data_IF_053299490314
#
_entry.id   IF_053299490314
#
_cell.length_a   1.000
_cell.length_b   1.000
_cell.length_c   1.000
_cell.angle_alpha   90.00
_cell.angle_beta   90.00
_cell.angle_gamma   90.00
#
_symmetry.space_group_name_H-M   'P 1'
#
loop_
_entity.id
_entity.type
_entity.pdbx_description
1 polymer ?
#
# COMPACT_ATOMS: atom_id res chain seq x y z
N UNK A 1 -13.69 -23.95 -35.86
CA UNK A 1 -14.13 -23.63 -34.28
C UNK A 1 -14.29 -22.41 -34.55
N UNK A 2 -16.04 -21.72 -35.10
CA UNK A 2 -16.33 -20.27 -34.96
C UNK A 2 -16.23 -19.68 -33.61
N UNK A 3 -15.91 -18.85 -33.36
CA UNK A 3 -15.94 -17.72 -32.66
C UNK A 3 -17.46 -17.20 -32.47
N UNK A 4 -18.60 -17.92 -31.62
CA UNK A 4 -19.98 -17.39 -32.27
C UNK A 4 -19.91 -16.01 -30.89
N UNK A 5 -20.06 -14.77 -31.83
CA UNK A 5 -19.84 -13.49 -31.02
C UNK A 5 -20.71 -12.87 -29.66
N UNK A 6 -21.67 -13.89 -29.66
CA UNK A 6 -22.45 -13.79 -28.78
C UNK A 6 -22.08 -14.55 -27.69
N UNK A 7 -21.34 -15.47 -27.59
CA UNK A 7 -20.53 -15.87 -26.55
C UNK A 7 -19.27 -15.04 -25.93
N UNK A 8 -18.87 -14.47 -27.00
CA UNK A 8 -17.91 -13.34 -26.37
C UNK A 8 -18.71 -11.95 -26.00
N UNK A 9 -19.46 -11.71 -26.34
CA UNK A 9 -20.62 -10.84 -25.23
C UNK A 9 -21.08 -10.84 -23.93
N UNK A 10 -21.20 -12.50 -24.12
CA UNK A 10 -21.82 -12.59 -22.14
C UNK A 10 -20.75 -12.49 -22.10
N UNK A 11 -19.65 -13.21 -22.28
CA UNK A 11 -18.59 -13.27 -21.73
C UNK A 11 -17.61 -11.81 -21.06
N UNK A 12 -18.21 -11.13 -22.03
CA UNK A 12 -17.83 -9.60 -21.32
C UNK A 12 -18.47 -9.10 -20.41
N UNK A 13 -20.24 -9.33 -20.66
CA UNK A 13 -21.33 -8.58 -19.79
C UNK A 13 -20.45 -9.70 -18.22
N UNK A 14 -20.36 -10.75 -18.06
CA UNK A 14 -20.11 -11.61 -17.19
C UNK A 14 -18.48 -10.83 -16.19
N UNK A 15 -17.49 -10.35 -17.45
CA UNK A 15 -16.08 -9.88 -16.34
C UNK A 15 -16.57 -8.85 -16.15
N UNK A 16 -17.42 -7.91 -17.04
CA UNK A 16 -17.55 -6.48 -16.49
C UNK A 16 -18.60 -6.70 -15.01
N UNK A 17 -19.66 -7.52 -15.50
CA UNK A 17 -20.59 -7.52 -13.78
C UNK A 17 -19.46 -7.84 -12.68
N UNK A 18 -18.44 -9.20 -12.85
CA UNK A 18 -17.51 -9.11 -11.64
C UNK A 18 -16.94 -8.09 -11.45
N UNK A 19 -16.36 -7.75 -12.52
CA UNK A 19 -15.06 -6.19 -12.26
C UNK A 19 -16.09 -4.54 -11.20
N UNK A 20 -16.91 -4.72 -11.97
CA UNK A 20 -18.31 -3.62 -10.83
C UNK A 20 -18.01 -4.25 -9.73
N UNK A 21 -18.47 -4.89 -9.36
CA UNK A 21 -19.21 -6.30 -7.86
C UNK A 21 -17.59 -5.79 -7.07
N UNK A 22 -16.47 -6.28 -7.68
CA UNK A 22 -15.20 -6.23 -6.81
C UNK A 22 -15.00 -4.65 -6.68
N UNK A 23 -15.18 -4.00 -7.40
CA UNK A 23 -14.88 -2.44 -7.51
C UNK A 23 -15.66 -1.94 -6.53
N UNK A 24 -17.29 -2.26 -6.27
CA UNK A 24 -17.80 -1.91 -4.98
C UNK A 24 -17.39 -2.28 -4.02
N UNK A 25 -16.96 -3.30 -3.87
CA UNK A 25 -16.58 -4.26 -2.90
C UNK A 25 -14.65 -3.48 -2.46
N UNK A 26 -14.12 -3.48 -3.16
CA UNK A 26 -12.77 -2.32 -2.91
C UNK A 26 -13.00 -0.92 -2.56
N UNK A 27 -13.63 -0.28 -2.64
CA UNK A 27 -14.25 0.78 -2.99
C UNK A 27 -14.54 1.15 -1.16
N UNK A 28 -15.78 0.54 -0.96
CA UNK A 28 -16.44 0.17 0.41
C UNK A 28 -15.62 0.25 1.51
N UNK A 29 -14.46 -0.61 1.18
CA UNK A 29 -13.19 -1.14 2.35
C UNK A 29 -12.57 -0.38 2.76
N UNK A 30 -12.15 0.43 1.28
CA UNK A 30 -11.34 1.72 1.45
C UNK A 30 -11.94 2.47 2.12
N UNK A 31 -13.27 2.93 2.35
CA UNK A 31 -13.74 4.11 2.59
C UNK A 31 -14.34 3.72 4.34
N UNK A 32 -14.01 2.26 4.50
CA UNK A 32 -14.38 2.18 5.88
C UNK A 32 -13.34 1.61 6.66
N UNK A 33 -13.36 0.64 7.02
CA UNK A 33 -12.15 -0.24 7.71
C UNK A 33 -10.75 -0.55 7.26
N UNK A 34 -10.59 0.36 5.97
CA UNK A 34 -9.66 0.24 5.27
C UNK A 34 -8.92 -0.95 4.69
N UNK A 35 -8.38 -0.88 4.03
CA UNK A 35 -7.39 -2.19 3.20
C UNK A 35 -6.29 -2.45 4.05
N UNK A 36 -6.42 -4.00 4.26
CA UNK A 36 -4.65 -4.24 4.84
C UNK A 36 -3.63 -4.32 3.26
N UNK A 37 -2.74 -4.51 4.20
CA UNK A 37 -1.61 -4.62 3.41
C UNK A 37 -0.69 -5.94 3.57
N UNK A 38 -0.98 -6.71 2.00
CA UNK A 38 -0.29 -8.29 2.40
C UNK A 38 1.05 -7.99 1.97
N UNK A 39 1.46 -7.17 0.54
CA UNK A 39 2.84 -7.17 0.21
C UNK A 39 3.08 -5.82 0.14
N UNK A 40 4.10 -5.66 -0.40
CA UNK A 40 5.09 -4.11 -0.94
C UNK A 40 4.81 -3.87 -1.60
N UNK A 41 4.46 -4.94 -2.96
CA UNK A 41 3.40 -4.39 -4.33
C UNK A 41 2.53 -3.60 -4.52
N UNK A 42 1.83 -3.69 -3.10
CA UNK A 42 0.04 -3.31 -2.73
C UNK A 42 -0.17 -1.99 -3.07
N UNK A 43 1.21 -1.01 -2.82
CA UNK A 43 1.25 0.36 -2.44
C UNK A 43 1.64 1.06 -3.84
N UNK A 44 1.52 1.79 -4.78
CA UNK A 44 2.02 2.40 -5.49
C UNK A 44 2.29 3.84 -4.97
N UNK A 45 3.94 4.33 -5.39
CA UNK A 45 4.54 5.66 -4.88
C UNK A 45 4.73 6.09 -6.05
N UNK A 46 4.47 7.51 -6.58
CA UNK A 46 4.99 8.63 -7.19
C UNK A 46 6.05 8.55 -7.07
N UNK A 47 6.62 9.78 -8.07
CA UNK A 47 7.73 10.31 -7.95
C UNK A 47 7.77 11.48 -6.29
N UNK A 48 6.42 11.88 -6.38
CA UNK A 48 6.18 13.12 -5.19
C UNK A 48 5.95 12.35 -4.20
N UNK A 49 6.39 11.03 -4.20
CA UNK A 49 6.23 10.13 -2.99
C UNK A 49 4.73 9.68 -2.20
N UNK A 50 3.58 10.13 -3.43
CA UNK A 50 2.40 10.50 -3.16
C UNK A 50 1.97 8.29 -3.16
N UNK A 51 1.03 8.34 -2.30
CA UNK A 51 0.65 6.70 -1.85
C UNK A 51 -0.98 6.72 -2.80
N UNK A 52 -0.74 5.55 -3.55
CA UNK A 52 -2.04 5.21 -4.31
C UNK A 52 -2.33 3.46 -4.37
N UNK A 53 -3.54 2.89 -4.00
CA UNK A 53 -3.74 2.02 -4.57
C UNK A 53 -4.43 1.51 -6.01
N UNK A 54 -4.22 0.03 -6.49
CA UNK A 54 -4.98 0.17 -7.50
C UNK A 54 -6.33 -0.94 -7.43
N UNK A 55 -7.82 -0.23 -7.90
CA UNK A 55 -8.28 -0.58 -8.03
C UNK A 55 -8.39 -2.26 -9.05
N UNK A 56 -9.98 -2.52 -8.45
CA UNK A 56 -10.34 -4.42 -9.54
C UNK A 56 -10.10 -3.55 -10.88
N UNK A 57 -10.84 -2.67 -11.14
CA UNK A 57 -11.02 -1.96 -12.72
C UNK A 57 -9.47 -1.19 -13.19
N UNK A 58 -8.51 -1.53 -12.60
CA UNK A 58 -7.46 -0.73 -13.22
C UNK A 58 -7.66 0.82 -12.71
N UNK A 59 -7.95 1.18 -12.39
CA UNK A 59 -7.96 2.40 -11.76
C UNK A 59 -7.29 3.08 -10.28
N UNK A 60 -6.48 3.92 -10.50
CA UNK A 60 -5.37 3.94 -9.52
C UNK A 60 -6.23 4.72 -8.57
N UNK A 61 -6.22 5.01 -7.23
CA UNK A 61 -6.46 5.99 -6.32
C UNK A 61 -6.07 6.21 -5.58
N UNK A 62 -6.01 7.44 -4.88
CA UNK A 62 -4.40 7.86 -3.48
C UNK A 62 -5.44 7.58 -2.66
N UNK A 63 -4.52 6.94 -1.79
CA UNK A 63 -4.90 6.81 -0.43
C UNK A 63 -4.09 7.28 0.82
N UNK A 64 -4.43 7.26 1.92
CA UNK A 64 -4.19 7.63 3.20
C UNK A 64 -3.36 6.44 3.95
N UNK A 65 -2.31 6.13 4.58
CA UNK A 65 -1.80 5.28 5.35
C UNK A 65 -1.65 5.15 6.62
N UNK A 66 -2.45 4.15 7.78
CA UNK A 66 -2.32 4.11 8.77
C UNK A 66 -2.49 3.22 9.62
N UNK A 67 -1.78 3.10 10.75
CA UNK A 67 -1.75 1.91 12.15
C UNK A 67 -3.47 2.09 12.46
N UNK A 68 -4.37 0.71 12.48
CA UNK A 68 -5.73 0.74 12.75
C UNK A 68 -6.29 0.19 13.98
N UNK A 69 -4.95 0.31 14.99
CA UNK A 69 -5.14 -0.26 16.50
C UNK A 69 -3.96 0.36 17.32
N UNK A 70 -4.04 -0.03 18.74
CA UNK A 70 -3.30 0.20 19.67
C UNK A 70 -3.83 -0.37 20.99
N UNK A 71 -2.57 -0.89 21.44
CA UNK A 71 -2.45 -1.32 22.82
C UNK A 71 -2.42 -0.02 23.67
N UNK A 72 -3.61 -0.30 24.98
CA UNK A 72 -3.83 0.42 25.66
C UNK A 72 -4.00 -0.02 27.11
N UNK A 73 -3.92 0.39 28.22
CA UNK A 73 -4.74 0.20 29.43
C UNK A 73 -5.94 0.55 29.60
N UNK A 74 -6.59 -1.07 30.27
CA UNK A 74 -8.23 -1.14 30.49
C UNK A 74 -8.47 0.69 31.12
N UNK A 75 -7.89 1.27 31.88
CA UNK A 75 -8.55 2.46 32.31
C UNK A 75 -8.52 3.47 31.51
N UNK A 76 -7.68 3.38 30.24
CA UNK A 76 -7.22 4.83 29.28
C UNK A 76 -8.43 5.32 28.23
N UNK A 77 -8.91 4.03 27.87
CA UNK A 77 -9.74 3.61 26.81
C UNK A 77 -10.39 5.27 26.55
N UNK A 78 -11.43 6.12 28.34
CA UNK A 78 -11.72 7.25 27.99
C UNK A 78 -11.24 8.66 28.33
N UNK A 79 -9.72 8.27 28.23
CA UNK A 79 -9.00 9.47 28.51
C UNK A 79 -8.34 9.93 27.38
N UNK A 80 -7.51 8.88 26.41
CA UNK A 80 -6.92 8.60 25.31
C UNK A 80 -7.72 10.02 23.97
N UNK A 81 -6.53 10.65 24.26
CA UNK A 81 -6.47 11.90 22.56
C UNK A 81 -5.94 11.43 21.75
N UNK A 82 -6.31 12.15 20.15
CA UNK A 82 -5.56 12.20 19.20
C UNK A 82 -4.67 11.83 19.23
N UNK A 83 -3.76 12.82 19.86
CA UNK A 83 -2.05 13.25 20.49
C UNK A 83 -1.71 11.66 20.14
N UNK A 84 -1.85 10.92 21.23
CA UNK A 84 -1.38 9.69 21.79
C UNK A 84 -1.88 8.03 21.14
N UNK A 85 -2.81 8.66 20.24
CA UNK A 85 -2.66 7.75 18.80
C UNK A 85 -1.45 7.81 17.48
N UNK A 86 -1.35 6.37 16.90
CA UNK A 86 -0.59 6.29 15.76
C UNK A 86 -1.33 7.81 14.73
N UNK A 87 -0.59 7.77 13.87
CA UNK A 87 -0.48 9.13 12.85
C UNK A 87 -0.81 8.64 11.40
N UNK A 88 -1.55 9.11 10.88
CA UNK A 88 -2.01 9.00 9.19
C UNK A 88 -1.33 9.26 8.35
N UNK A 89 -0.71 9.20 7.41
CA UNK A 89 0.33 9.07 6.06
C UNK A 89 -0.21 10.08 4.99
N UNK A 90 0.08 10.61 4.42
CA UNK A 90 -0.56 10.77 2.52
C UNK A 90 0.54 10.77 2.45
N UNK A 91 2.04 10.59 2.80
CA UNK A 91 3.21 10.48 1.53
C UNK A 91 3.98 9.30 2.17
N UNK A 92 4.91 8.66 1.45
CA UNK A 92 5.80 7.65 2.07
C UNK A 92 7.29 8.24 2.59
N UNK A 93 6.54 9.35 3.32
CA UNK A 93 7.92 9.72 4.19
C UNK A 93 8.56 8.78 4.93
N UNK A 94 9.86 9.51 5.81
CA UNK A 94 11.19 9.13 5.86
C UNK A 94 10.58 8.04 7.40
N UNK A 95 9.61 8.13 8.22
CA UNK A 95 9.20 7.14 9.03
C UNK A 95 8.27 6.08 8.32
N UNK A 96 7.65 6.18 6.97
CA UNK A 96 7.11 5.09 6.38
C UNK A 96 8.22 4.51 6.12
N UNK A 97 9.48 4.66 5.56
CA UNK A 97 10.41 4.23 4.75
C UNK A 97 11.27 3.23 5.48
N UNK A 98 11.27 3.94 6.80
CA UNK A 98 11.95 3.15 8.04
C UNK A 98 11.39 2.31 8.73
N UNK A 99 9.70 2.34 8.39
CA UNK A 99 9.30 1.47 8.76
C UNK A 99 8.71 -0.37 8.06
N UNK A 100 8.74 0.40 6.50
CA UNK A 100 8.59 -0.50 5.46
C UNK A 100 10.11 -1.46 5.61
N UNK A 101 11.25 -1.10 5.71
CA UNK A 101 12.57 -1.31 5.66
C UNK A 101 12.60 -2.07 6.72
N UNK A 102 12.18 -1.81 7.75
CA UNK A 102 12.14 -2.92 9.32
C UNK A 102 10.81 -4.01 8.85
N UNK A 103 10.64 -4.51 8.20
CA UNK A 103 9.49 -5.29 8.59
C UNK A 103 8.14 -5.15 9.09
N UNK A 104 8.06 -3.96 8.92
CA UNK A 104 6.45 -3.52 10.07
C UNK A 104 5.65 -3.30 8.57
N UNK A 105 5.68 -3.22 7.87
CA UNK A 105 4.14 -2.81 6.30
C UNK A 105 2.94 -3.55 6.62
N UNK A 106 2.88 -4.91 7.80
CA UNK A 106 1.94 -5.40 7.99
C UNK A 106 1.02 -4.28 8.94
N UNK A 107 1.28 -3.92 9.49
CA UNK A 107 0.76 -3.01 10.57
C UNK A 107 -0.67 -1.79 9.59
N UNK A 108 0.19 -2.21 8.91
CA UNK A 108 -0.79 -0.50 8.14
C UNK A 108 -2.07 -0.94 7.35
N UNK A 109 -3.03 -0.16 7.66
CA UNK A 109 -4.16 -0.08 6.57
C UNK A 109 -4.23 0.97 5.60
N UNK A 110 -4.85 1.49 4.17
CA UNK A 110 -4.93 1.50 3.25
C UNK A 110 -6.40 2.50 3.51
N UNK A 111 -6.78 3.43 3.35
CA UNK A 111 -7.92 4.09 3.05
C UNK A 111 -8.13 5.49 2.01
N UNK A 112 -9.31 5.27 1.80
CA UNK A 112 -9.22 6.50 1.26
C UNK A 112 -10.35 8.10 1.19
N UNK A 113 -10.56 7.87 2.65
CA UNK A 113 -10.72 9.23 3.66
C UNK A 113 -10.43 10.24 3.42
N UNK A 114 -11.63 11.32 3.39
CA UNK A 114 -10.48 12.59 3.33
C UNK A 114 -11.12 13.72 4.93
N UNK A 115 -11.89 13.13 5.93
CA UNK A 115 -12.55 13.35 6.61
C UNK A 115 -11.41 13.93 8.01
N UNK A 116 -10.52 12.94 8.10
CA UNK A 116 -9.54 12.63 9.14
C UNK A 116 -9.43 11.98 10.02
N UNK A 117 -11.28 10.75 9.96
CA UNK A 117 -11.61 9.76 10.93
C UNK A 117 -11.47 8.22 10.20
N UNK A 118 -10.94 7.57 10.98
CA UNK A 118 -11.00 6.00 10.55
C UNK A 118 -11.23 5.34 11.70
N UNK A 119 -11.56 3.59 10.87
CA UNK A 119 -11.98 3.11 11.94
C UNK A 119 -10.49 2.42 12.80
N UNK A 120 -10.87 1.98 13.79
CA UNK A 120 -9.72 1.64 15.15
C UNK A 120 -9.91 1.47 16.33
N UNK A 121 -9.33 0.20 16.19
CA UNK A 121 -9.46 -0.92 17.36
C UNK A 121 -8.67 -0.36 18.63
N UNK A 122 -9.28 -0.35 19.77
CA UNK A 122 -8.54 -0.53 21.22
C UNK A 122 -8.05 -2.46 21.82
N UNK A 123 -6.86 -2.62 22.01
CA UNK A 123 -6.59 -3.86 22.69
C UNK A 123 -6.32 -3.67 23.89
N UNK A 124 -6.18 -4.12 24.65
CA UNK A 124 -5.58 -4.47 26.21
C UNK A 124 -4.28 -5.72 26.05
N UNK A 125 -3.14 -5.15 26.63
CA UNK A 125 -1.81 -6.31 26.75
C UNK A 125 -1.57 -7.60 26.34
N UNK A 126 -3.09 -8.05 26.58
CA UNK A 126 -3.56 -9.93 26.53
C UNK A 126 -4.19 -9.82 24.89
N UNK A 127 -4.08 -8.15 24.36
CA UNK A 127 -5.30 -8.72 23.10
C UNK A 127 -6.33 -8.65 22.91
N UNK A 128 -7.34 -8.42 24.24
CA UNK A 128 -8.56 -8.27 24.21
C UNK A 128 -8.70 -6.82 23.55
N UNK A 129 -10.42 -6.93 23.02
CA UNK A 129 -10.60 -5.95 22.50
C UNK A 129 -11.46 -5.18 23.61
N UNK A 130 -11.21 -3.77 23.79
CA UNK A 130 -11.31 -2.68 24.95
C UNK A 130 -12.24 -1.58 24.13
N UNK A 131 -12.05 -1.47 22.97
CA UNK A 131 -13.39 -0.82 22.08
C UNK A 131 -12.67 -0.76 20.68
N UNK A 132 -14.23 -0.33 20.17
CA UNK A 132 -14.28 -0.15 18.43
C UNK A 132 -14.50 1.17 17.79
N UNK A 133 -14.18 1.93 17.26
CA UNK A 133 -14.63 3.51 16.86
C UNK A 133 -14.14 3.02 15.19
N UNK A 134 -15.14 3.30 14.63
CA UNK A 134 -15.65 3.74 13.13
C UNK A 134 -15.17 4.87 12.67
N UNK A 135 -14.96 5.93 13.76
CA UNK A 135 -14.93 7.76 13.37
C UNK A 135 -13.94 8.19 14.47
N UNK A 136 -12.47 7.30 14.21
CA UNK A 136 -11.73 7.61 15.36
C UNK A 136 -10.77 8.97 14.57
N UNK A 137 -10.47 10.39 15.16
CA UNK A 137 -10.11 11.25 14.67
C UNK A 137 -8.67 10.85 14.64
N UNK A 138 -7.58 11.03 14.00
CA UNK A 138 -6.21 10.84 14.03
C UNK A 138 -5.61 11.97 13.46
N UNK A 139 -4.28 12.45 14.63
CA UNK A 139 -3.59 13.35 13.17
C UNK A 139 -2.45 13.50 12.46
N UNK A 140 -2.12 13.89 11.68
CA UNK A 140 -1.17 13.79 10.59
C UNK A 140 -0.13 13.37 10.86
N UNK A 141 1.27 12.30 10.55
CA UNK A 141 2.26 12.96 10.75
C UNK A 141 3.22 13.83 10.35
N UNK A 142 4.15 14.71 11.42
CA UNK A 142 4.99 15.75 10.74
C UNK A 142 5.80 15.12 9.67
N UNK A 143 6.18 14.24 9.46
CA UNK A 143 7.10 14.13 8.69
C UNK A 143 6.28 14.45 6.88
N UNK A 144 4.95 13.83 7.27
CA UNK A 144 4.00 14.57 6.07
C UNK A 144 3.99 15.58 5.92
N UNK A 145 3.34 16.13 6.62
CA UNK A 145 2.73 17.47 6.97
C UNK A 145 4.54 18.34 6.68
N UNK A 146 5.29 18.47 7.06
CA UNK A 146 6.58 19.00 6.29
C UNK A 146 7.11 18.88 4.80
N UNK A 147 6.62 17.80 4.36
CA UNK A 147 6.52 17.58 3.02
C UNK A 147 5.46 18.67 1.96
N UNK A 148 4.29 18.58 2.94
CA UNK A 148 3.10 19.04 2.23
C UNK A 148 3.60 20.65 2.27
N UNK A 149 4.00 20.97 3.33
CA UNK A 149 3.54 22.94 3.77
C UNK A 149 5.40 23.30 3.25
N UNK A 150 6.23 22.17 2.95
CA UNK A 150 7.83 22.96 2.65
C UNK A 150 8.37 23.52 3.62
N UNK A 151 7.70 23.45 5.52
CA UNK A 151 8.03 24.21 5.89
C UNK A 151 9.05 23.22 7.36
N UNK A 152 9.91 23.86 8.10
CA UNK A 152 10.51 23.75 8.96
C UNK A 152 11.07 24.80 10.01
N UNK A 153 10.56 24.69 11.72
CA UNK A 153 9.98 23.90 12.41
C UNK A 153 8.71 23.57 12.08
N UNK A 154 7.48 22.57 12.73
CA UNK A 154 6.17 22.35 12.45
C UNK A 154 5.96 23.07 14.27
N UNK A 155 4.54 23.05 13.86
CA UNK A 155 4.04 23.67 15.45
C UNK A 155 3.01 22.43 15.84
N UNK A 156 2.99 22.03 17.26
CA UNK A 156 1.06 21.26 17.08
C UNK A 156 0.12 22.22 16.70
N UNK A 157 -0.45 23.72 16.58
CA UNK A 157 -1.12 24.24 15.35
C UNK A 157 -1.01 23.60 13.90
N UNK A 158 -0.10 23.77 13.21
CA UNK A 158 -0.21 23.17 12.12
C UNK A 158 -0.19 21.70 11.71
N UNK A 159 -0.22 20.74 12.58
CA UNK A 159 -1.07 19.59 12.63
C UNK A 159 -2.43 19.40 13.29
N UNK A 160 -2.60 20.49 14.55
CA UNK A 160 -4.41 20.00 14.82
C UNK A 160 -5.02 20.80 13.67
N UNK A 161 -4.36 21.77 12.96
CA UNK A 161 -5.50 22.52 11.76
C UNK A 161 -5.28 21.91 10.48
N UNK A 162 -4.16 21.03 10.13
CA UNK A 162 -4.30 20.26 8.80
C UNK A 162 -5.83 19.68 8.58
N UNK A 163 -6.15 19.91 7.07
CA UNK A 163 -7.26 19.77 6.54
C UNK A 163 -6.91 18.24 5.48
N UNK A 164 -7.22 17.22 5.65
CA UNK A 164 -6.76 16.28 4.68
C UNK A 164 -8.06 16.90 3.46
N UNK A 165 -8.81 16.80 3.64
CA UNK A 165 -9.99 17.31 2.39
C UNK A 165 -9.35 18.50 2.00
N UNK A 166 -9.23 19.09 2.45
CA UNK A 166 -8.26 20.41 1.77
C UNK A 166 -7.05 19.65 0.74
N UNK A 167 -6.48 18.90 1.00
CA UNK A 167 -5.06 18.54 0.87
C UNK A 167 -5.54 17.37 -0.73
N UNK A 168 -6.74 17.15 -0.42
CA UNK A 168 -7.10 16.04 -1.41
C UNK A 168 -7.42 16.77 -2.66
N UNK A 169 -8.36 17.88 -2.34
CA UNK A 169 -8.89 18.70 -3.54
C UNK A 169 -7.57 19.32 -4.01
N UNK A 170 -6.92 19.97 -3.42
CA UNK A 170 -5.93 20.59 -4.31
C UNK A 170 -5.02 19.56 -4.68
N UNK A 171 -4.93 18.40 -4.43
CA UNK A 171 -4.14 17.49 -5.59
C UNK A 171 -5.00 16.18 -6.71
N UNK A 172 -6.61 17.25 -6.84
CA UNK A 172 -6.95 16.27 -7.46
C UNK A 172 -7.17 16.36 -9.07
N UNK A 173 -6.00 16.63 -8.78
CA UNK A 173 -5.55 16.25 -10.68
C UNK A 173 -5.36 14.62 -11.13
N UNK A 174 -5.74 14.87 -12.51
CA UNK A 174 -5.62 13.50 -12.90
C UNK A 174 -3.95 13.40 -13.00
N UNK A 175 -3.43 12.12 -12.68
CA UNK A 175 -2.78 11.47 -12.07
C UNK A 175 -1.74 10.95 -13.54
N UNK A 176 -0.58 11.75 -14.10
CA UNK A 176 0.34 11.37 -14.79
C UNK A 176 1.43 10.16 -14.14
N UNK A 177 0.62 8.80 -14.35
CA UNK A 177 1.71 7.74 -13.88
C UNK A 177 2.71 7.87 -15.00
N UNK A 178 3.91 8.31 -14.85
CA UNK A 178 4.81 7.94 -15.97
C UNK A 178 5.24 6.41 -15.56
N UNK A 179 4.95 5.71 -16.46
CA UNK A 179 4.83 4.14 -17.10
C UNK A 179 6.18 3.89 -17.72
N UNK A 180 6.96 5.04 -17.71
CA UNK A 180 8.30 4.48 -17.79
C UNK A 180 8.83 3.39 -17.61
N UNK A 181 8.69 3.33 -16.37
CA UNK A 181 9.35 2.38 -15.62
C UNK A 181 8.91 0.73 -15.99
N UNK A 182 7.49 1.33 -16.45
CA UNK A 182 6.65 -0.67 -16.54
C UNK A 182 7.07 -0.82 -17.39
N UNK A 183 8.23 -2.21 -17.20
CA UNK A 183 8.78 -3.14 -18.54
C UNK A 183 7.06 -2.93 -19.86
N UNK A 184 7.07 -2.33 -20.61
CA UNK A 184 6.13 -2.50 -21.53
C UNK A 184 5.66 -4.29 -22.36
N UNK A 185 5.07 -4.84 -22.22
CA UNK A 185 5.09 -5.89 -22.51
C UNK A 185 5.78 -5.99 -23.96
N UNK A 186 5.88 -5.50 -24.65
CA UNK A 186 6.81 -5.12 -26.09
C UNK A 186 8.06 -5.53 -25.84
N UNK A 187 8.62 -5.28 -24.51
CA UNK A 187 10.05 -4.98 -24.08
C UNK A 187 9.78 -6.64 -23.42
N UNK A 188 9.35 -6.85 -22.97
CA UNK A 188 9.44 -8.43 -22.12
C UNK A 188 10.03 -9.28 -22.89
N UNK A 189 11.31 -10.22 -22.32
CA UNK A 189 12.49 -11.21 -22.86
C UNK A 189 11.35 -12.18 -23.37
N UNK A 190 11.00 -12.42 -24.57
CA UNK A 190 10.95 -13.92 -25.06
C UNK A 190 10.71 -15.06 -24.19
N UNK A 191 9.48 -16.05 -23.96
CA UNK A 191 9.71 -16.77 -22.84
C UNK A 191 9.77 -18.19 -23.68
N UNK A 192 11.27 -17.89 -24.25
CA UNK A 192 11.76 -18.46 -25.55
C UNK A 192 13.06 -19.45 -24.69
N UNK A 193 13.09 -20.65 -24.12
CA UNK A 193 14.23 -21.32 -23.59
C UNK A 193 15.07 -21.64 -25.12
N UNK A 194 16.06 -21.47 -25.27
CA UNK A 194 16.80 -21.91 -25.92
C UNK A 194 16.96 -23.40 -26.07
N UNK A 195 16.79 -24.15 -27.23
CA UNK A 195 16.77 -25.23 -27.71
C UNK A 195 17.47 -26.07 -26.85
N UNK A 196 18.94 -25.39 -26.64
CA UNK A 196 20.19 -25.87 -25.82
C UNK A 196 19.83 -25.78 -24.35
N UNK A 197 19.19 -25.24 -23.65
CA UNK A 197 19.11 -24.46 -21.85
C UNK A 197 19.13 -25.60 -21.18
N UNK A 198 18.67 -27.39 -21.22
CA UNK A 198 19.16 -28.48 -20.84
C UNK A 198 21.22 -28.56 -21.00
N UNK A 199 21.61 -28.34 -22.12
CA UNK A 199 23.04 -28.79 -22.46
C UNK A 199 24.22 -27.37 -21.14
N UNK A 200 23.51 -25.91 -21.57
CA UNK A 200 23.52 -25.05 -20.99
C UNK A 200 23.95 -24.71 -19.33
N UNK A 201 22.19 -25.18 -19.14
CA UNK A 201 22.31 -25.76 -17.21
C UNK A 201 22.93 -26.98 -16.86
N UNK A 202 23.11 -27.37 -18.13
CA UNK A 202 24.23 -28.61 -17.06
C UNK A 202 25.84 -28.02 -16.98
N UNK A 203 25.92 -27.82 -17.93
CA UNK A 203 27.47 -26.69 -18.12
C UNK A 203 27.55 -25.84 -16.60
N UNK A 204 26.85 -25.31 -16.51
CA UNK A 204 26.40 -24.43 -15.29
C UNK A 204 26.61 -25.28 -13.99
N UNK A 205 25.74 -26.04 -13.83
CA UNK A 205 25.41 -26.66 -13.02
C UNK A 205 26.63 -28.06 -12.76
N UNK A 206 27.33 -28.07 -13.69
CA UNK A 206 28.78 -28.90 -13.77
C UNK A 206 30.31 -28.22 -13.28
N UNK A 207 30.54 -26.93 -13.90
CA UNK A 207 30.89 -25.83 -13.92
C UNK A 207 31.44 -25.41 -12.07
N UNK A 208 30.37 -25.27 -11.70
CA UNK A 208 30.06 -24.64 -9.79
C UNK A 208 30.62 -26.02 -9.11
N UNK A 209 30.38 -27.13 -9.85
CA UNK A 209 31.03 -28.68 -8.83
C UNK A 209 32.94 -28.66 -8.92
N UNK A 210 33.43 -28.12 -9.48
CA UNK A 210 35.26 -28.15 -9.44
C UNK A 210 35.75 -27.11 -8.68
N UNK A 211 35.16 -26.40 -8.17
CA UNK A 211 35.89 -25.35 -7.35
C UNK A 211 35.17 -25.52 -5.68
N UNK A 212 35.79 -26.29 -4.86
CA UNK A 212 35.58 -27.09 -3.52
C UNK A 212 36.59 -28.65 -3.84
N UNK A 213 37.79 -29.08 -3.79
CA UNK A 213 38.44 -29.51 -2.68
C UNK A 213 39.86 -29.76 -3.06
N UNK A 214 40.64 -29.35 -2.23
CA UNK A 214 42.02 -30.32 -1.72
C UNK A 214 43.33 -29.35 -2.25
N UNK A 215 44.17 -28.23 -0.90
CA UNK A 215 45.24 -28.59 -0.56
C UNK A 215 45.72 -27.91 0.06
N UNK A 216 45.47 -27.83 1.12
CA UNK A 216 46.22 -27.26 2.23
C UNK A 216 47.67 -28.29 2.54
N UNK A 217 48.60 -28.15 2.25
CA UNK A 217 50.05 -28.95 2.29
C UNK A 217 51.37 -28.40 1.40
N UNK A 218 51.54 -27.18 1.64
CA UNK A 218 53.10 -27.43 3.06
C UNK A 218 53.74 -26.04 3.30
#
# INVERSE_FOLDING_TARGET
MELIFSNFQTFLNAVQSITEEKLAQAKKILETHGKDIENISDIFVNDNGELFDLLPDGTLVRVNLYIATKEIDRYALNTIQSEDLYKYHIYQCSTISTMFNSGRKHRYKLNTREDGTFFYNFHDYNGKVLGIKDNQKLDICKNCLKKFLGKSPLSDYDVAHFNLKKFHQQNSGFFDFDTSSIEKGEDAKPNVYHRKWTQISNQIKTGMKRVDNGQFGR
#
